data_IF_564500672320
#
_entry.id   IF_564500672320
#
_cell.length_a   1.000
_cell.length_b   1.000
_cell.length_c   1.000
_cell.angle_alpha   90.00
_cell.angle_beta   90.00
_cell.angle_gamma   90.00
#
_symmetry.space_group_name_H-M   'P 1'
#
loop_
_entity.id
_entity.type
_entity.pdbx_description
1 polymer ?
#
# COMPACT_ATOMS: atom_id res chain seq x y z
N UNK A 1 53.28 -41.70 45.89
CA UNK A 1 52.55 -42.42 45.79
C UNK A 1 51.78 -42.46 44.82
N UNK A 2 51.60 -41.88 44.21
CA UNK A 2 50.57 -40.74 43.50
C UNK A 2 49.80 -40.52 42.83
N UNK A 3 48.40 -40.68 43.45
CA UNK A 3 47.14 -41.49 42.69
C UNK A 3 45.76 -41.02 42.92
N UNK A 4 46.18 -39.43 42.64
CA UNK A 4 44.63 -38.12 42.42
C UNK A 4 45.11 -37.89 40.72
N UNK A 5 44.66 -38.75 39.76
CA UNK A 5 45.09 -38.05 38.34
C UNK A 5 44.56 -37.09 37.95
N UNK A 6 45.54 -36.07 37.65
CA UNK A 6 44.24 -34.90 37.32
C UNK A 6 43.35 -34.78 36.09
N UNK A 7 42.04 -34.37 37.00
CA UNK A 7 41.21 -34.15 36.03
C UNK A 7 40.26 -32.83 35.62
N UNK A 8 41.32 -32.13 35.37
CA UNK A 8 41.00 -31.10 34.80
C UNK A 8 41.90 -30.40 33.78
N UNK A 9 41.16 -30.85 32.64
CA UNK A 9 41.69 -30.56 30.91
C UNK A 9 39.81 -30.71 30.30
N UNK A 10 39.08 -30.10 30.75
CA UNK A 10 37.76 -30.16 30.00
C UNK A 10 37.60 -28.81 29.14
N UNK A 11 37.95 -28.55 28.27
CA UNK A 11 37.11 -28.09 27.33
C UNK A 11 37.82 -26.20 27.67
N UNK A 12 38.81 -25.59 26.96
CA UNK A 12 39.37 -24.58 26.41
C UNK A 12 38.90 -24.64 25.11
N UNK A 13 37.78 -24.79 24.75
CA UNK A 13 37.07 -25.21 23.39
C UNK A 13 37.04 -23.32 23.12
N UNK A 14 37.79 -22.74 23.15
CA UNK A 14 37.96 -21.46 22.66
C UNK A 14 36.45 -20.28 22.48
N UNK A 15 36.16 -19.68 23.33
CA UNK A 15 35.18 -18.62 23.01
C UNK A 15 35.34 -17.85 21.69
N UNK A 16 35.90 -17.80 21.16
CA UNK A 16 36.65 -17.52 20.11
C UNK A 16 35.57 -18.09 18.29
N UNK A 17 35.67 -19.59 18.41
CA UNK A 17 35.01 -20.19 17.96
C UNK A 17 33.37 -20.31 17.80
N UNK A 18 33.18 -19.95 18.89
CA UNK A 18 31.76 -19.90 19.32
C UNK A 18 31.07 -18.32 18.84
N UNK A 19 31.83 -17.16 18.94
CA UNK A 19 32.02 -16.16 18.65
C UNK A 19 32.09 -15.60 17.01
N UNK A 20 32.79 -16.60 16.32
CA UNK A 20 32.89 -16.58 15.00
C UNK A 20 31.49 -17.26 14.30
N UNK A 21 31.34 -18.38 14.82
CA UNK A 21 29.87 -18.27 14.58
C UNK A 21 28.57 -17.96 14.78
N UNK A 22 28.59 -17.35 15.84
CA UNK A 22 27.50 -16.21 15.78
C UNK A 22 27.48 -14.93 15.02
N UNK A 23 28.64 -14.75 14.73
CA UNK A 23 28.53 -13.63 14.04
C UNK A 23 28.25 -13.75 12.47
N UNK A 24 28.51 -15.01 12.19
CA UNK A 24 28.68 -15.64 10.63
C UNK A 24 26.84 -15.95 10.97
N UNK A 25 25.97 -16.60 11.43
CA UNK A 25 24.78 -16.83 11.57
C UNK A 25 24.01 -15.65 11.72
N UNK A 26 24.72 -14.35 12.59
CA UNK A 26 23.67 -12.86 12.43
C UNK A 26 24.28 -12.04 11.34
N UNK A 27 25.32 -12.46 11.07
CA UNK A 27 25.48 -11.61 9.25
C UNK A 27 24.60 -12.54 7.95
N UNK A 28 24.44 -13.88 8.54
CA UNK A 28 23.42 -14.50 7.46
C UNK A 28 22.14 -13.86 7.66
N UNK A 29 21.50 -13.88 8.97
CA UNK A 29 20.36 -13.08 9.30
C UNK A 29 20.17 -11.77 8.89
N UNK A 30 20.82 -10.79 8.86
CA UNK A 30 20.90 -9.51 8.25
C UNK A 30 20.58 -9.58 6.81
N UNK A 31 21.70 -10.60 5.93
CA UNK A 31 21.61 -10.85 4.66
C UNK A 31 20.32 -11.04 4.26
N UNK A 32 19.30 -12.15 5.32
CA UNK A 32 18.38 -12.45 4.74
C UNK A 32 16.89 -11.52 5.07
N UNK A 33 17.45 -10.57 6.01
CA UNK A 33 16.27 -9.54 6.49
C UNK A 33 16.19 -8.46 4.83
N UNK A 34 17.39 -8.09 4.55
CA UNK A 34 17.95 -7.07 3.29
C UNK A 34 17.21 -8.03 2.39
N UNK A 35 17.52 -8.95 1.87
CA UNK A 35 17.16 -9.55 0.80
C UNK A 35 15.54 -9.98 0.44
N UNK A 36 15.02 -10.62 1.90
CA UNK A 36 13.55 -11.33 1.32
C UNK A 36 12.50 -10.11 1.22
N UNK A 37 11.42 -10.75 0.76
CA UNK A 37 10.39 -10.14 0.49
C UNK A 37 9.43 -10.29 1.80
N UNK A 38 8.32 -8.99 2.01
CA UNK A 38 7.70 -8.88 3.31
C UNK A 38 6.87 -10.35 2.84
N UNK A 39 6.23 -10.55 2.34
CA UNK A 39 5.45 -11.74 1.93
C UNK A 39 5.94 -13.27 2.14
N UNK A 40 7.37 -13.34 1.93
CA UNK A 40 8.12 -14.43 2.02
C UNK A 40 8.95 -15.23 3.52
N UNK A 41 8.91 -13.91 4.18
CA UNK A 41 9.13 -14.11 5.59
C UNK A 41 8.41 -15.02 6.36
N UNK A 42 8.52 -15.81 6.51
CA UNK A 42 7.57 -17.11 7.84
C UNK A 42 7.96 -16.87 8.86
N UNK A 43 6.81 -17.21 10.13
CA UNK A 43 7.20 -17.03 11.57
C UNK A 43 8.42 -17.68 11.63
N UNK A 44 8.69 -19.16 11.10
CA UNK A 44 10.02 -19.69 11.91
C UNK A 44 11.39 -19.16 11.32
N UNK A 45 11.37 -17.96 10.23
CA UNK A 45 12.67 -17.19 9.99
C UNK A 45 12.21 -16.36 10.97
N UNK A 46 11.64 -15.71 11.16
CA UNK A 46 11.42 -14.13 11.98
C UNK A 46 12.07 -14.85 13.48
N UNK A 47 11.45 -16.25 14.11
CA UNK A 47 12.22 -16.72 15.05
C UNK A 47 13.37 -17.00 14.90
N UNK A 48 13.81 -17.59 14.14
CA UNK A 48 15.78 -18.21 13.70
C UNK A 48 16.60 -16.72 13.78
N UNK A 49 15.83 -15.68 13.30
CA UNK A 49 16.65 -14.23 13.35
C UNK A 49 16.76 -13.79 14.40
N UNK A 50 15.81 -13.66 15.25
CA UNK A 50 15.67 -12.89 16.32
C UNK A 50 16.46 -14.43 17.51
N UNK A 51 16.63 -15.81 17.52
CA UNK A 51 17.42 -16.28 18.42
C UNK A 51 18.89 -15.76 17.64
N UNK A 52 19.49 -15.81 16.05
CA UNK A 52 20.66 -15.22 16.43
C UNK A 52 21.68 -14.10 16.72
N UNK A 53 19.85 -13.19 16.62
CA UNK A 53 20.90 -12.08 17.55
C UNK A 53 20.67 -12.04 19.12
N UNK A 54 19.90 -12.56 19.72
CA UNK A 54 19.83 -13.16 21.25
C UNK A 54 21.28 -13.81 21.43
N UNK A 55 22.13 -14.85 20.27
CA UNK A 55 23.18 -15.63 20.44
C UNK A 55 24.33 -14.55 20.56
N UNK A 56 24.41 -13.57 19.76
CA UNK A 56 25.42 -12.51 19.45
C UNK A 56 25.22 -12.01 20.63
N UNK A 57 23.83 -11.10 21.46
CA UNK A 57 24.21 -10.49 22.46
C UNK A 57 24.83 -11.07 23.40
N UNK A 58 24.69 -12.57 23.96
CA UNK A 58 25.29 -13.47 24.98
C UNK A 58 26.47 -13.33 24.94
N UNK A 59 27.16 -13.28 23.46
CA UNK A 59 28.47 -13.41 23.13
C UNK A 59 29.76 -12.32 23.22
N UNK A 60 28.69 -11.37 23.74
CA UNK A 60 28.41 -9.52 24.46
C UNK A 60 28.53 -8.94 22.94
N UNK A 61 27.97 -9.06 21.76
CA UNK A 61 27.32 -8.75 20.67
C UNK A 61 27.22 -7.27 20.98
N UNK A 62 27.22 -6.05 20.86
CA UNK A 62 26.16 -4.94 21.13
C UNK A 62 25.21 -4.33 20.31
N UNK A 63 24.33 -5.67 20.33
CA UNK A 63 23.42 -5.69 18.51
C UNK A 63 21.76 -5.56 19.01
N UNK A 64 21.35 -5.41 20.33
CA UNK A 64 20.19 -4.98 20.42
C UNK A 64 19.23 -4.24 20.13
N UNK A 65 19.85 -3.21 19.17
CA UNK A 65 18.65 -2.32 18.34
C UNK A 65 18.32 -3.65 16.86
N UNK A 66 19.11 -4.37 16.73
CA UNK A 66 18.42 -5.39 15.96
C UNK A 66 17.25 -6.29 16.36
N UNK A 67 17.29 -6.29 17.81
CA UNK A 67 15.47 -6.90 18.29
C UNK A 67 14.33 -6.40 17.95
N UNK A 68 14.82 -4.77 18.23
CA UNK A 68 13.53 -3.84 17.30
C UNK A 68 13.30 -3.72 16.36
N UNK A 69 14.35 -4.00 15.28
CA UNK A 69 13.96 -4.13 13.43
C UNK A 69 13.30 -5.35 13.31
N UNK A 70 13.59 -6.57 14.17
CA UNK A 70 12.67 -7.76 14.07
C UNK A 70 11.55 -7.82 14.60
N UNK A 71 11.57 -6.99 15.90
CA UNK A 71 9.97 -7.00 16.16
C UNK A 71 9.26 -5.75 15.39
N UNK A 72 9.33 -5.08 14.69
CA UNK A 72 8.96 -3.75 13.64
C UNK A 72 8.76 -4.88 11.99
N UNK A 73 9.41 -5.32 12.25
CA UNK A 73 9.77 -6.40 10.76
C UNK A 73 8.52 -7.77 10.76
N UNK A 74 8.31 -8.46 12.10
CA UNK A 74 7.40 -9.30 12.45
C UNK A 74 5.89 -8.28 12.99
N UNK A 75 5.71 -7.20 13.14
CA UNK A 75 4.91 -6.53 12.83
C UNK A 75 3.98 -6.16 11.75
N UNK A 76 5.05 -5.89 10.75
CA UNK A 76 4.97 -5.48 9.25
C UNK A 76 4.14 -6.96 8.42
N UNK A 77 5.16 -8.13 8.92
CA UNK A 77 4.54 -9.20 7.94
C UNK A 77 3.01 -9.57 8.79
N UNK A 78 3.17 -9.74 9.67
CA UNK A 78 1.70 -10.01 10.23
C UNK A 78 0.24 -8.83 10.24
N UNK A 79 0.89 -7.92 9.75
CA UNK A 79 0.17 -6.37 9.41
C UNK A 79 -0.22 -7.26 7.72
N UNK A 80 0.69 -7.16 7.03
CA UNK A 80 0.82 -7.86 5.71
C UNK A 80 -0.84 -8.71 5.32
N UNK A 81 0.12 -9.61 5.78
CA UNK A 81 -1.12 -11.21 6.29
C UNK A 81 -2.60 -10.89 6.47
N UNK A 82 -2.23 -10.23 7.97
CA UNK A 82 -3.70 -9.65 7.99
C UNK A 82 -4.74 -9.00 7.07
N UNK A 83 -3.79 -7.77 5.92
CA UNK A 83 -5.03 -7.35 5.25
C UNK A 83 -5.25 -8.56 3.94
N UNK A 84 -4.07 -8.99 3.53
CA UNK A 84 -4.12 -9.88 2.58
C UNK A 84 -5.21 -11.12 3.03
N UNK A 85 -5.54 -11.71 4.34
CA UNK A 85 -6.49 -12.29 4.81
C UNK A 85 -8.16 -11.75 4.97
N UNK A 86 -8.02 -10.34 5.21
CA UNK A 86 -9.56 -9.49 5.12
C UNK A 86 -9.72 -9.35 3.63
N UNK A 87 -8.95 -9.17 2.83
CA UNK A 87 -8.91 -8.60 0.93
C UNK A 87 -9.43 -10.23 0.61
N UNK A 88 -9.05 -11.42 1.20
CA UNK A 88 -9.42 -12.75 0.90
C UNK A 88 -10.89 -13.06 1.40
N UNK A 89 -11.33 -12.52 2.53
CA UNK A 89 -12.33 -12.98 3.49
C UNK A 89 -13.94 -12.15 2.56
N UNK A 90 -13.40 -10.76 2.39
CA UNK A 90 -14.75 -10.55 1.66
C UNK A 90 -15.02 -10.97 -0.16
N UNK A 91 -15.57 -12.05 0.02
CA UNK A 91 -15.93 -13.27 -0.66
C UNK A 91 -16.17 -12.62 -2.11
N UNK A 92 -15.92 -13.35 -3.30
CA UNK A 92 -16.36 -12.63 -4.20
C UNK A 92 -17.92 -12.72 -4.78
N UNK A 93 -18.42 -13.16 -3.78
CA UNK A 93 -20.37 -13.09 -3.66
C UNK A 93 -20.49 -11.90 -3.31
N UNK A 94 -20.03 -10.82 -2.07
CA UNK A 94 -20.40 -9.86 -1.32
C UNK A 94 -19.85 -8.96 -2.75
N UNK A 95 -18.42 -8.64 -3.16
CA UNK A 95 -18.11 -7.76 -4.41
C UNK A 95 -18.89 -7.98 -5.83
N UNK A 96 -19.61 -9.64 -6.30
CA UNK A 96 -20.25 -9.88 -7.25
C UNK A 96 -21.94 -9.15 -6.80
N UNK A 97 -22.76 -9.49 -5.43
CA UNK A 97 -23.61 -8.53 -4.89
C UNK A 97 -24.10 -7.26 -5.04
N UNK A 98 -22.88 -6.71 -4.29
CA UNK A 98 -22.38 -5.05 -5.00
C UNK A 98 -22.48 -4.77 -6.35
N UNK A 99 -21.57 -5.16 -6.84
CA UNK A 99 -21.34 -4.75 -8.49
C UNK A 99 -22.65 -5.29 -9.00
N UNK A 100 -23.66 -6.13 -8.75
CA UNK A 100 -25.22 -6.64 -9.20
C UNK A 100 -26.14 -5.62 -8.59
N UNK A 101 -26.12 -5.29 -7.25
CA UNK A 101 -26.69 -3.97 -6.97
C UNK A 101 -26.62 -2.58 -7.68
N UNK A 102 -25.09 -2.27 -7.99
CA UNK A 102 -24.78 -0.98 -8.96
C UNK A 102 -25.00 -1.09 -10.23
N UNK A 103 -25.11 -1.94 -10.91
CA UNK A 103 -25.81 -2.50 -12.24
C UNK A 103 -27.20 -2.20 -11.81
N UNK A 104 -28.08 -2.77 -11.58
CA UNK A 104 -29.40 -2.68 -11.49
C UNK A 104 -29.51 -0.92 -11.13
N UNK A 105 -29.09 -0.04 -10.28
CA UNK A 105 -28.77 1.44 -9.85
C UNK A 105 -28.94 2.31 -11.08
N UNK A 106 -27.69 1.74 -11.54
CA UNK A 106 -26.97 2.00 -12.84
C UNK A 106 -28.11 2.02 -14.08
N UNK A 107 -28.72 0.73 -14.66
CA UNK A 107 -29.87 0.89 -15.13
C UNK A 107 -30.70 1.68 -14.73
N UNK A 108 -31.56 1.83 -13.70
CA UNK A 108 -32.90 2.59 -13.17
C UNK A 108 -32.31 3.96 -13.16
N UNK A 109 -31.19 4.50 -13.49
CA UNK A 109 -30.86 6.33 -13.75
C UNK A 109 -30.99 6.15 -15.38
N UNK A 110 -30.24 5.28 -15.92
CA UNK A 110 -30.84 5.38 -17.34
C UNK A 110 -32.10 5.35 -17.76
N UNK A 111 -33.03 4.48 -17.36
CA UNK A 111 -34.44 4.33 -17.55
C UNK A 111 -35.09 6.16 -17.28
N UNK A 112 -34.38 6.52 -16.31
CA UNK A 112 -35.03 8.01 -15.58
C UNK A 112 -34.66 9.06 -16.59
N UNK A 113 -33.01 8.66 -17.22
CA UNK A 113 -32.61 9.77 -18.15
C UNK A 113 -33.36 9.62 -19.34
N UNK A 114 -33.79 8.32 -19.62
CA UNK A 114 -34.18 8.10 -21.24
C UNK A 114 -35.49 9.10 -20.87
N UNK A 115 -36.90 8.60 -19.72
CA UNK A 115 -37.69 9.36 -19.23
C UNK A 115 -38.00 10.71 -19.30
N UNK A 116 -36.79 11.16 -18.82
CA UNK A 116 -36.92 12.57 -18.82
C UNK A 116 -36.59 13.06 -20.21
N UNK A 117 -35.77 12.23 -20.97
CA UNK A 117 -35.24 13.20 -22.24
C UNK A 117 -36.41 13.04 -22.80
N UNK A 118 -37.56 12.09 -23.06
CA UNK A 118 -39.28 11.68 -23.61
C UNK A 118 -39.89 12.74 -23.37
N UNK A 119 -39.87 12.97 -22.08
CA UNK A 119 -40.57 14.05 -21.36
C UNK A 119 -40.35 15.75 -21.85
N UNK A 120 -38.81 15.50 -22.14
CA UNK A 120 -38.43 17.35 -22.77
C UNK A 120 -38.74 17.05 -24.22
N UNK A 121 -38.56 16.35 -24.96
CA UNK A 121 -38.80 16.53 -26.24
C UNK A 121 -40.07 16.23 -26.08
N UNK A 122 -41.12 15.94 -25.67
CA UNK A 122 -42.49 15.13 -25.79
C UNK A 122 -43.42 17.45 -25.45
N UNK A 123 -42.31 17.95 -24.62
CA UNK A 123 -42.58 19.20 -24.20
C UNK A 123 -41.67 20.46 -25.46
N UNK A 124 -41.79 19.73 -26.35
CA UNK A 124 -41.12 20.82 -27.35
C UNK A 124 -39.75 21.08 -27.19
N UNK A 125 -38.94 20.80 -25.89
CA UNK A 125 -38.05 21.43 -25.33
C UNK A 125 -36.64 20.29 -26.14
N UNK A 126 -36.21 20.23 -27.52
CA UNK A 126 -34.94 20.02 -27.70
C UNK A 126 -33.70 20.33 -27.14
N UNK A 127 -32.51 19.25 -27.33
CA UNK A 127 -31.50 19.45 -26.89
C UNK A 127 -30.58 20.46 -28.02
N UNK A 128 -30.86 21.23 -29.27
CA UNK A 128 -30.85 21.65 -29.95
C UNK A 128 -30.82 23.04 -29.77
N UNK A 129 -31.84 23.61 -28.37
CA UNK A 129 -31.37 25.31 -27.51
C UNK A 129 -30.28 25.53 -27.71
N UNK A 130 -29.14 25.13 -28.03
CA UNK A 130 -28.23 25.61 -28.14
C UNK A 130 -27.90 26.70 -29.87
N UNK A 131 -29.01 26.88 -30.69
CA UNK A 131 -29.42 27.30 -31.76
C UNK A 131 -29.73 28.73 -31.54
N UNK A 132 -30.49 28.46 -30.54
CA UNK A 132 -31.50 29.84 -30.31
C UNK A 132 -30.61 31.11 -29.44
N UNK A 133 -29.61 30.44 -29.35
CA UNK A 133 -28.47 31.47 -28.29
C UNK A 133 -27.95 32.09 -28.80
N UNK A 134 -27.47 31.46 -29.89
CA UNK A 134 -26.48 31.81 -31.19
C UNK A 134 -27.61 32.98 -32.06
N UNK A 135 -28.35 32.55 -32.61
CA UNK A 135 -29.16 33.50 -33.25
C UNK A 135 -29.76 34.66 -32.18
N UNK A 136 -29.80 34.84 -31.01
CA UNK A 136 -30.08 36.09 -30.10
C UNK A 136 -29.03 37.14 -29.92
N UNK A 137 -28.07 36.12 -29.36
CA UNK A 137 -26.49 36.79 -29.41
C UNK A 137 -26.35 37.70 -30.87
N UNK A 138 -26.50 37.21 -32.36
CA UNK A 138 -25.97 37.67 -33.62
C UNK A 138 -27.15 39.09 -33.86
N UNK A 139 -28.42 38.80 -33.21
CA UNK A 139 -29.25 40.14 -33.45
C UNK A 139 -28.93 41.46 -32.18
N UNK A 140 -28.26 40.99 -31.61
CA UNK A 140 -27.76 41.79 -29.84
C UNK A 140 -26.49 43.12 -30.63
N UNK A 141 -26.11 42.97 -31.46
CA UNK A 141 -25.26 44.19 -32.53
C UNK A 141 -25.51 45.36 -32.32
N UNK A 142 -25.45 45.83 -31.11
CA UNK A 142 -25.46 47.42 -31.08
C UNK A 142 -24.24 48.06 -32.11
N UNK A 143 -24.83 48.45 -33.48
CA UNK A 143 -24.11 49.58 -34.18
C UNK A 143 -24.02 50.67 -33.60
N UNK A 144 -23.58 51.46 -32.98
CA UNK A 144 -23.03 52.44 -32.54
C UNK A 144 -21.72 52.57 -31.78
N UNK A 145 -21.07 53.20 -32.57
CA UNK A 145 -19.81 54.22 -32.36
C UNK A 145 -18.40 54.31 -33.70
N UNK A 146 -19.31 55.71 -34.10
CA UNK A 146 -18.37 56.55 -35.12
C UNK A 146 -18.27 57.78 -34.06
N UNK A 147 -17.50 58.29 -33.24
CA UNK A 147 -17.70 59.31 -33.03
C UNK A 147 -16.13 59.57 -33.75
N UNK A 148 -16.06 60.45 -34.51
CA UNK A 148 -15.23 61.45 -35.19
C UNK A 148 -14.38 62.18 -33.53
N UNK A 149 -13.08 62.41 -33.70
CA UNK A 149 -12.08 63.07 -33.51
C UNK A 149 -11.55 63.85 -34.14
N UNK A 150 -11.89 65.16 -34.55
CA UNK A 150 -11.37 66.26 -35.26
C UNK A 150 -10.37 67.03 -34.86
N UNK A 151 -9.30 67.54 -35.23
CA UNK A 151 -8.13 68.60 -35.18
C UNK A 151 -8.27 69.66 -33.24
N UNK A 152 -6.99 70.66 -33.45
CA UNK A 152 -5.77 70.84 -33.44
C UNK A 152 -5.69 71.78 -32.65
N UNK A 153 -4.07 72.63 -32.70
CA UNK A 153 -4.06 73.86 -33.99
C UNK A 153 -2.81 73.25 -34.23
#
# INVERSE_FOLDING_TARGET
>A
MDKYGNFMEATDITPSFSRCAAFRALGLALHRIDTMRLLDITDHKLLCWRDAIYEAITLGFLVDFLLNLVKDLARAVFGARAIHSMALSHGPDEIRAAANSLNIKQRELEDKHRELHALLLAKGISADNAECVVEAAARASPRASSVLFRRSP
#
